data_IF_240673592926
#
_entry.id   IF_240673592926
#
_cell.length_a   1.000
_cell.length_b   1.000
_cell.length_c   1.000
_cell.angle_alpha   90.00
_cell.angle_beta   90.00
_cell.angle_gamma   90.00
#
_symmetry.space_group_name_H-M   'P 1'
#
loop_
_entity.id
_entity.type
_entity.pdbx_description
1 polymer ?
#
# COMPACT_ATOMS: atom_id res chain seq x y z
N UNK A 1 -3.92 -7.75 5.57
CA UNK A 1 -3.85 -6.81 4.79
C UNK A 1 -4.07 -5.81 4.64
N UNK A 2 -5.17 -5.37 3.98
CA UNK A 2 -5.48 -3.56 4.40
C UNK A 2 -5.00 -2.89 5.67
N UNK A 3 -5.40 -3.24 7.22
CA UNK A 3 -4.96 -2.75 8.05
C UNK A 3 -3.73 -2.42 8.40
N UNK A 4 -3.04 -3.55 8.10
CA UNK A 4 -1.67 -3.66 7.73
C UNK A 4 -0.65 -2.71 7.55
N UNK A 5 -0.95 -2.64 5.80
CA UNK A 5 -0.83 -1.99 5.09
C UNK A 5 -0.42 -0.60 5.53
N UNK A 6 -1.81 -0.38 6.14
CA UNK A 6 -1.82 1.42 6.67
C UNK A 6 -1.20 1.76 7.64
N UNK A 7 -0.86 0.75 8.79
CA UNK A 7 0.18 1.03 9.82
C UNK A 7 1.62 1.33 9.20
N UNK A 8 2.00 0.14 8.36
CA UNK A 8 3.47 0.20 7.51
C UNK A 8 3.48 1.44 6.97
N UNK A 9 2.24 2.30 5.81
CA UNK A 9 2.11 3.42 5.90
C UNK A 9 2.85 4.67 6.76
N UNK A 10 1.91 4.54 7.81
CA UNK A 10 1.55 5.63 9.12
C UNK A 10 3.36 5.58 9.30
N UNK A 11 4.02 4.20 9.36
CA UNK A 11 5.08 4.64 10.00
C UNK A 11 6.84 4.89 9.18
N UNK A 12 6.11 4.89 7.70
CA UNK A 12 6.63 4.58 6.60
C UNK A 12 7.73 6.20 6.24
N UNK A 13 8.64 6.16 6.15
CA UNK A 13 9.45 7.66 5.59
C UNK A 13 9.82 7.49 4.12
N UNK A 14 9.02 7.86 3.29
CA UNK A 14 8.75 7.59 1.83
C UNK A 14 8.78 9.46 1.77
N UNK A 15 10.03 9.84 -0.16
CA UNK A 15 9.66 10.64 -0.63
C UNK A 15 8.53 10.86 -1.13
N UNK A 16 8.00 11.93 -1.38
CA UNK A 16 6.53 12.48 -2.25
C UNK A 16 5.61 11.16 -3.19
N UNK A 17 6.67 11.38 -4.04
CA UNK A 17 6.22 10.40 -4.96
C UNK A 17 5.85 8.90 -4.84
N UNK A 18 6.52 8.29 -4.09
CA UNK A 18 6.54 6.98 -3.56
C UNK A 18 5.51 6.84 -2.61
N UNK A 19 4.82 8.36 -1.95
CA UNK A 19 3.99 8.17 -0.97
C UNK A 19 2.74 8.25 -1.61
N UNK A 20 3.38 8.80 -3.04
CA UNK A 20 1.70 9.56 -4.10
C UNK A 20 1.23 7.87 -4.59
N UNK A 21 1.82 6.79 -5.23
CA UNK A 21 2.34 5.94 -5.26
C UNK A 21 1.36 4.68 -4.40
N UNK A 22 1.66 4.94 -3.01
CA UNK A 22 0.92 3.99 -1.83
C UNK A 22 -0.78 4.58 -1.90
N UNK A 23 -0.77 5.72 -2.15
CA UNK A 23 -2.45 6.46 -1.97
C UNK A 23 -3.15 5.76 -2.75
N UNK A 24 -2.47 5.63 -4.32
CA UNK A 24 -3.32 5.58 -5.16
C UNK A 24 -3.58 4.09 -5.76
N UNK A 25 -2.81 3.34 -4.97
CA UNK A 25 -2.45 1.74 -4.41
C UNK A 25 -3.48 1.44 -3.32
N UNK A 26 -3.52 2.40 -2.46
CA UNK A 26 -4.42 1.97 -0.90
C UNK A 26 -5.93 2.44 -1.54
N UNK A 27 -5.84 3.40 -3.02
CA UNK A 27 -7.29 3.72 -2.90
C UNK A 27 -8.20 2.62 -3.99
N UNK A 28 -7.39 2.32 -4.86
CA UNK A 28 -7.28 0.86 -6.19
C UNK A 28 -8.06 -0.17 -5.08
N UNK A 29 -7.32 -0.44 -3.74
CA UNK A 29 -7.34 -1.90 -3.06
C UNK A 29 -8.96 -1.35 -2.18
N UNK A 30 -9.11 -0.17 -2.12
CA UNK A 30 -10.47 -0.15 -1.28
C UNK A 30 -11.64 0.12 -2.34
N UNK A 31 -11.70 0.29 -3.56
CA UNK A 31 -12.09 -0.30 -4.35
C UNK A 31 -12.49 -1.67 -4.80
N UNK A 32 -11.78 -2.10 -4.97
CA UNK A 32 -11.57 -3.46 -5.03
C UNK A 32 -12.51 -4.58 -3.94
N UNK A 33 -12.05 -4.13 -2.49
CA UNK A 33 -12.90 -5.00 -1.19
C UNK A 33 -14.03 -4.22 -0.95
N UNK A 34 -14.61 -2.98 -1.68
CA UNK A 34 -16.05 -2.60 -1.62
C UNK A 34 -16.86 -3.23 -2.34
N UNK A 35 -15.74 -3.93 -3.53
CA UNK A 35 -16.84 -4.76 -4.50
C UNK A 35 -16.73 -6.01 -4.40
N UNK A 36 -16.53 -6.58 -3.41
CA UNK A 36 -16.16 -8.19 -2.94
C UNK A 36 -14.67 -8.89 -4.05
N UNK A 37 -13.86 -7.60 -4.70
CA UNK A 37 -12.66 -8.15 -5.25
C UNK A 37 -11.74 -8.64 -4.40
N UNK A 38 -11.62 -9.35 -3.46
CA UNK A 38 -10.20 -9.48 -2.53
C UNK A 38 -8.99 -9.92 -3.54
N UNK A 39 -9.18 -10.74 -4.34
CA UNK A 39 -7.93 -10.71 -5.35
C UNK A 39 -7.33 -9.74 -5.68
N UNK A 40 -8.23 -8.62 -6.55
CA UNK A 40 -7.31 -7.43 -6.69
C UNK A 40 -7.10 -6.35 -5.66
N UNK A 41 -8.20 -6.77 -4.47
CA UNK A 41 -7.77 -5.71 -3.45
C UNK A 41 -6.13 -6.29 -3.15
N UNK A 42 -5.77 -7.35 -2.67
CA UNK A 42 -4.49 -7.97 -1.89
C UNK A 42 -3.68 -7.43 -3.31
N UNK A 43 -4.14 -7.77 -4.46
CA UNK A 43 -2.74 -7.78 -5.26
C UNK A 43 -2.06 -6.04 -5.01
N UNK A 44 -2.73 -4.91 -5.24
CA UNK A 44 -3.27 -3.67 -4.99
C UNK A 44 -2.04 -3.52 -3.73
N UNK A 45 -2.46 -4.23 -2.76
CA UNK A 45 -1.80 -3.82 -1.46
C UNK A 45 -0.74 -4.55 -1.29
N UNK A 46 -0.19 -5.95 -1.76
CA UNK A 46 0.79 -6.40 -1.85
C UNK A 46 2.23 -5.34 -2.48
N UNK A 47 1.63 -4.76 -3.81
CA UNK A 47 2.46 -3.79 -4.72
C UNK A 47 2.64 -2.54 -3.67
N UNK A 48 1.53 -1.75 -3.01
CA UNK A 48 2.06 -1.09 -2.10
C UNK A 48 3.00 -1.26 -1.02
N UNK A 49 3.11 -2.31 -0.41
CA UNK A 49 3.92 -2.97 0.54
C UNK A 49 5.55 -2.91 0.03
N UNK A 50 5.90 -3.42 -1.40
CA UNK A 50 6.87 -3.84 -2.05
C UNK A 50 7.42 -2.03 -1.70
N UNK A 51 6.81 -1.00 -1.96
CA UNK A 51 7.00 0.30 -2.18
C UNK A 51 7.83 0.62 -0.90
N UNK A 52 6.72 0.03 0.10
CA UNK A 52 6.69 0.49 1.47
C UNK A 52 7.99 -0.18 2.43
N UNK A 53 8.22 -1.15 1.75
CA UNK A 53 9.40 -2.28 2.01
C UNK A 53 10.63 -1.41 1.60
N UNK A 54 11.04 -0.56 0.35
CA UNK A 54 11.87 0.41 0.18
C UNK A 54 12.31 1.39 1.04
N UNK A 55 11.62 1.67 1.92
CA UNK A 55 11.90 2.38 3.13
C UNK A 55 12.69 2.19 4.19
N UNK A 56 12.29 0.87 4.31
CA UNK A 56 13.04 -0.06 5.79
C UNK A 56 14.48 -1.02 5.19
N UNK A 57 14.40 -0.38 3.40
CA UNK A 57 15.85 -1.59 3.32
C UNK A 57 16.70 -0.53 3.03
N UNK A 58 17.43 0.61 3.59
CA UNK A 58 18.79 1.93 3.88
C UNK A 58 19.21 1.34 5.39
N UNK A 59 19.08 0.61 5.69
CA UNK A 59 19.70 -0.44 7.18
C UNK A 59 20.78 -0.98 6.24
#
# INVERSE_FOLDING_TARGET
MLKDMRASKAAAKLGAADMARVNDLEAKAVERCNADDDTRSDMFLSDAMKILGKAGSSL
#
